data_IF_807052432816
#
_entry.id   IF_807052432816
#
_cell.length_a   1.000
_cell.length_b   1.000
_cell.length_c   1.000
_cell.angle_alpha   90.00
_cell.angle_beta   90.00
_cell.angle_gamma   90.00
#
_symmetry.space_group_name_H-M   'P 1'
#
loop_
_entity.id
_entity.type
_entity.pdbx_description
1 polymer ?
#
# COMPACT_ATOMS: atom_id res chain seq x y z
N UNK A 1 -25.89 29.22 -57.57
CA UNK A 1 -25.95 29.23 -56.41
C UNK A 1 -24.12 29.26 -56.19
N UNK A 2 -24.27 29.77 -54.60
CA UNK A 2 -22.89 30.68 -54.67
C UNK A 2 -22.27 29.41 -53.38
N UNK A 3 -21.41 28.79 -53.89
CA UNK A 3 -20.20 27.69 -53.17
C UNK A 3 -20.08 28.70 -51.92
N UNK A 4 -20.60 28.42 -50.35
CA UNK A 4 -20.52 28.42 -48.83
C UNK A 4 -19.51 27.80 -48.85
N UNK A 5 -18.30 28.78 -48.75
CA UNK A 5 -16.70 28.37 -48.00
C UNK A 5 -16.85 27.48 -46.96
N UNK A 6 -16.74 25.68 -47.31
CA UNK A 6 -17.16 24.39 -46.65
C UNK A 6 -15.60 24.92 -45.23
N UNK A 7 -14.83 25.39 -45.53
CA UNK A 7 -13.56 25.77 -44.63
C UNK A 7 -14.50 26.54 -43.33
N UNK A 8 -15.44 27.21 -43.67
CA UNK A 8 -15.85 28.09 -42.51
C UNK A 8 -17.17 27.63 -41.62
N UNK A 9 -17.12 26.33 -42.36
CA UNK A 9 -17.76 25.01 -41.75
C UNK A 9 -17.00 24.38 -40.64
N UNK A 10 -16.22 23.83 -41.45
CA UNK A 10 -15.48 23.22 -40.48
C UNK A 10 -14.79 23.59 -39.37
N UNK A 11 -14.32 25.36 -39.69
CA UNK A 11 -14.27 26.16 -38.45
C UNK A 11 -14.82 26.34 -37.29
N UNK A 12 -16.04 26.49 -37.78
CA UNK A 12 -17.51 26.24 -36.58
C UNK A 12 -17.59 25.31 -36.07
N UNK A 13 -17.10 23.88 -36.55
CA UNK A 13 -17.30 22.26 -35.77
C UNK A 13 -16.35 22.44 -35.10
N UNK A 14 -15.37 22.50 -35.30
CA UNK A 14 -13.58 22.52 -34.29
C UNK A 14 -14.28 23.45 -32.97
N UNK A 15 -14.83 24.20 -33.24
CA UNK A 15 -15.10 25.36 -31.86
C UNK A 15 -16.45 24.52 -31.22
N UNK A 16 -16.88 23.62 -31.47
CA UNK A 16 -18.30 22.92 -30.69
C UNK A 16 -17.71 21.95 -30.16
N UNK A 17 -16.49 21.92 -30.37
CA UNK A 17 -15.74 20.32 -29.62
C UNK A 17 -14.77 20.94 -28.21
N UNK A 18 -14.68 21.97 -27.51
CA UNK A 18 -13.67 22.94 -26.88
C UNK A 18 -14.17 22.46 -25.90
N UNK A 19 -15.36 21.89 -25.09
CA UNK A 19 -16.05 21.18 -24.07
C UNK A 19 -15.17 21.16 -22.89
N UNK A 20 -14.37 21.83 -21.68
CA UNK A 20 -13.72 21.45 -20.79
C UNK A 20 -14.87 20.62 -19.86
N UNK A 21 -14.83 19.38 -19.28
CA UNK A 21 -14.89 18.21 -18.60
C UNK A 21 -14.83 19.40 -17.09
N UNK A 22 -15.80 19.95 -16.69
CA UNK A 22 -15.57 20.33 -15.18
C UNK A 22 -15.71 19.23 -14.59
N UNK A 23 -14.45 18.93 -13.32
CA UNK A 23 -14.82 18.18 -12.05
C UNK A 23 -15.90 18.53 -11.71
N UNK A 24 -17.07 17.18 -11.34
CA UNK A 24 -18.00 17.74 -10.71
C UNK A 24 -17.65 17.77 -8.92
N UNK A 25 -17.72 18.55 -8.43
CA UNK A 25 -17.44 18.93 -7.37
C UNK A 25 -18.41 19.14 -6.18
N UNK A 26 -18.82 18.11 -5.71
CA UNK A 26 -19.77 17.88 -5.12
C UNK A 26 -19.72 18.87 -3.90
N UNK A 27 -20.97 19.87 -3.41
CA UNK A 27 -21.14 20.71 -2.53
C UNK A 27 -20.44 20.39 -1.19
N UNK A 28 -19.13 21.19 -0.15
CA UNK A 28 -18.81 20.64 0.68
C UNK A 28 -19.47 20.55 1.38
N UNK A 29 -19.95 18.90 2.12
CA UNK A 29 -20.74 18.73 3.10
C UNK A 29 -20.01 19.39 4.70
N UNK A 30 -21.10 20.37 4.83
CA UNK A 30 -20.67 21.71 6.05
C UNK A 30 -20.74 20.48 7.48
N UNK A 31 -20.63 19.84 7.46
CA UNK A 31 -20.82 18.97 8.41
C UNK A 31 -20.84 17.03 8.23
N UNK A 32 -19.77 16.65 7.70
CA UNK A 32 -19.75 15.38 7.42
C UNK A 32 -19.77 14.19 9.01
N UNK A 33 -20.36 13.29 8.90
CA UNK A 33 -20.27 12.40 9.69
C UNK A 33 -19.33 11.47 10.01
N UNK A 34 -18.56 11.67 11.47
CA UNK A 34 -17.67 10.75 11.96
C UNK A 34 -17.93 9.89 12.32
N UNK A 35 -17.77 9.17 10.79
CA UNK A 35 -18.23 7.36 11.37
C UNK A 35 -16.57 6.32 12.18
N UNK A 36 -16.85 5.91 13.07
CA UNK A 36 -16.00 4.77 13.32
C UNK A 36 -14.87 3.82 12.27
N UNK A 37 -14.18 3.96 11.92
CA UNK A 37 -13.34 3.04 11.17
C UNK A 37 -12.26 2.37 12.06
N UNK A 38 -12.87 0.72 11.53
CA UNK A 38 -12.13 -0.29 12.81
C UNK A 38 -11.24 -1.13 11.23
N UNK A 39 -9.69 -1.10 11.30
CA UNK A 39 -8.71 -1.89 10.74
C UNK A 39 -8.26 -2.67 11.44
N UNK A 40 -8.03 -4.12 11.17
CA UNK A 40 -7.44 -5.27 11.50
C UNK A 40 -8.34 -6.48 11.80
N UNK A 41 -7.75 -7.29 12.29
CA UNK A 41 -8.04 -8.93 11.89
C UNK A 41 -7.39 -9.68 13.43
N UNK A 42 -8.10 -10.90 14.03
CA UNK A 42 -7.81 -11.79 14.79
C UNK A 42 -6.95 -12.52 14.51
N UNK A 43 -5.55 -12.38 14.65
CA UNK A 43 -5.00 -13.51 13.63
C UNK A 43 -4.64 -14.66 14.55
N UNK A 44 -4.90 -16.00 14.05
CA UNK A 44 -4.92 -16.98 14.68
C UNK A 44 -3.52 -18.13 14.56
N UNK A 45 -2.43 -17.53 14.09
CA UNK A 45 -1.61 -17.77 14.13
C UNK A 45 -0.62 -18.13 15.46
N UNK A 46 -0.03 -18.57 15.95
CA UNK A 46 0.70 -19.16 17.19
C UNK A 46 1.59 -17.99 17.52
N UNK A 47 1.46 -17.09 18.92
CA UNK A 47 2.78 -16.24 19.10
C UNK A 47 2.99 -14.84 18.27
N UNK A 48 1.95 -14.77 17.49
CA UNK A 48 1.08 -13.84 16.53
C UNK A 48 0.62 -12.24 17.64
N UNK A 49 0.96 -11.22 17.50
CA UNK A 49 0.19 -9.89 18.12
C UNK A 49 -0.82 -9.69 16.92
N UNK A 50 -2.28 -9.79 17.71
CA UNK A 50 -3.27 -9.20 16.52
C UNK A 50 -3.03 -7.55 17.05
N UNK A 51 -3.30 -6.75 16.07
CA UNK A 51 -4.02 -5.37 16.22
C UNK A 51 -4.85 -5.00 15.53
N UNK A 52 -5.77 -3.93 16.33
CA UNK A 52 -6.84 -3.68 15.96
C UNK A 52 -6.51 -1.98 15.74
N UNK A 53 -6.73 -1.50 14.53
CA UNK A 53 -6.85 -0.01 14.54
C UNK A 53 -8.17 0.63 14.50
N UNK A 54 -8.12 2.12 15.12
CA UNK A 54 -9.64 2.79 14.89
C UNK A 54 -9.09 4.18 14.80
N UNK A 55 -9.72 4.23 13.77
CA UNK A 55 -10.11 6.10 13.73
C UNK A 55 -11.23 6.50 13.34
N UNK A 56 -11.34 7.54 12.56
CA UNK A 56 -12.73 8.36 12.19
C UNK A 56 -12.80 8.85 10.58
N UNK A 57 -13.45 8.68 10.12
CA UNK A 57 -13.53 9.57 8.36
C UNK A 57 -13.25 10.43 8.74
N UNK A 58 -12.82 11.55 7.99
CA UNK A 58 -12.92 12.90 7.55
C UNK A 58 -13.37 13.47 5.95
N UNK A 59 -13.05 14.42 5.93
CA UNK A 59 -13.17 15.26 4.20
C UNK A 59 -12.42 14.96 4.01
N UNK A 60 -12.63 14.44 2.25
CA UNK A 60 -11.63 14.03 1.19
C UNK A 60 -10.34 15.23 1.13
N UNK A 61 -10.87 16.60 1.39
CA UNK A 61 -9.91 17.78 1.25
C UNK A 61 -9.53 18.16 2.62
N UNK A 62 -9.52 17.26 3.58
CA UNK A 62 -8.34 17.89 5.14
C UNK A 62 -7.46 16.99 4.21
N UNK A 63 -6.38 17.81 4.75
CA UNK A 63 -4.64 17.97 4.34
C UNK A 63 -4.12 16.93 5.64
N UNK A 64 -5.01 16.54 6.78
CA UNK A 64 -4.56 15.70 7.71
C UNK A 64 -4.45 14.35 7.57
N UNK A 65 -3.86 13.66 8.78
CA UNK A 65 -4.40 12.44 8.93
C UNK A 65 -5.32 12.30 9.53
N UNK A 66 -6.14 11.02 9.66
CA UNK A 66 -7.55 10.87 10.17
C UNK A 66 -7.26 10.44 11.48
N UNK A 67 -8.19 11.46 12.44
CA UNK A 67 -8.02 11.24 13.84
C UNK A 67 -8.78 9.90 14.13
N UNK A 68 -7.55 9.46 15.14
CA UNK A 68 -7.68 8.47 15.65
C UNK A 68 -8.98 8.22 17.16
N UNK A 69 -9.26 7.46 17.03
CA UNK A 69 -10.16 7.17 18.60
C UNK A 69 -9.46 6.17 19.75
N UNK A 70 -8.98 7.23 20.45
CA UNK A 70 -8.42 6.79 21.81
C UNK A 70 -9.03 6.36 22.65
N UNK A 71 -8.47 5.31 23.98
CA UNK A 71 -9.12 4.81 24.94
C UNK A 71 -10.35 4.61 24.93
N UNK A 72 -10.46 3.49 24.01
CA UNK A 72 -11.58 2.93 23.58
C UNK A 72 -11.26 1.72 24.42
N UNK A 73 -12.18 0.65 24.93
CA UNK A 73 -12.31 -0.68 25.40
C UNK A 73 -12.63 -1.65 24.62
N UNK A 74 -11.42 -2.01 24.01
CA UNK A 74 -11.55 -2.64 23.23
C UNK A 74 -11.07 -4.16 23.37
N UNK A 75 -12.74 -5.46 23.14
CA UNK A 75 -12.41 -6.59 23.34
C UNK A 75 -12.44 -7.47 22.25
N UNK A 76 -12.32 -9.00 22.18
CA UNK A 76 -12.51 -9.93 21.74
C UNK A 76 -13.43 -10.74 22.26
N UNK A 77 -14.52 -11.30 21.79
CA UNK A 77 -15.30 -12.41 22.68
C UNK A 77 -15.52 -13.62 21.92
N UNK A 78 -14.93 -14.68 22.42
CA UNK A 78 -15.93 -16.03 22.51
C UNK A 78 -17.68 -16.50 22.10
N UNK A 79 -17.88 -17.12 21.47
CA UNK A 79 -18.91 -17.92 21.66
C UNK A 79 -18.99 -18.42 23.06
N UNK A 80 -18.25 -18.98 23.41
CA UNK A 80 -17.76 -19.98 25.09
C UNK A 80 -17.88 -18.38 26.01
N UNK A 81 -18.10 -17.08 26.08
CA UNK A 81 -17.75 -16.29 27.14
C UNK A 81 -16.33 -16.25 27.19
N UNK A 82 -15.11 -16.37 26.77
CA UNK A 82 -14.17 -15.84 26.91
C UNK A 82 -13.92 -14.80 26.21
N UNK A 83 -13.12 -13.99 27.06
CA UNK A 83 -13.29 -12.25 26.82
C UNK A 83 -11.90 -11.82 26.87
N UNK A 84 -11.02 -11.65 25.90
CA UNK A 84 -9.65 -10.94 25.41
C UNK A 84 -9.70 -9.26 25.48
N UNK A 85 -9.50 -8.65 26.34
CA UNK A 85 -8.82 -7.56 25.82
C UNK A 85 -7.37 -7.24 25.34
N UNK A 86 -7.94 -5.97 24.42
CA UNK A 86 -6.94 -5.44 24.20
C UNK A 86 -6.38 -4.54 24.74
N UNK A 87 -4.67 -4.49 24.67
CA UNK A 87 -4.17 -2.87 25.09
C UNK A 87 -3.92 -1.83 24.28
N UNK A 88 -4.13 -1.00 24.41
CA UNK A 88 -3.77 -0.02 23.38
C UNK A 88 -2.13 0.63 23.42
N UNK A 89 -1.44 0.58 22.59
CA UNK A 89 -0.29 0.56 22.91
C UNK A 89 0.36 2.30 22.14
N UNK A 90 0.31 2.35 20.76
CA UNK A 90 0.10 3.42 19.90
C UNK A 90 -1.05 3.96 20.24
N UNK A 91 -1.18 5.34 20.03
CA UNK A 91 -2.53 6.08 20.10
C UNK A 91 -3.53 5.41 19.04
N UNK A 92 -4.96 5.17 19.47
CA UNK A 92 -5.68 4.61 18.45
C UNK A 92 -5.26 2.81 17.91
N UNK A 93 -4.31 2.39 18.65
CA UNK A 93 -3.43 1.01 18.62
C UNK A 93 -3.94 0.37 19.96
N UNK A 94 -4.87 -0.89 19.53
CA UNK A 94 -4.41 -1.58 20.11
C UNK A 94 -4.23 -3.20 19.62
N UNK A 95 -3.76 -3.88 20.96
CA UNK A 95 -3.30 -4.88 20.30
C UNK A 95 -3.29 -6.12 21.92
N UNK A 96 -3.63 -7.56 20.90
CA UNK A 96 -3.71 -8.27 21.65
C UNK A 96 -2.40 -9.38 21.11
N UNK A 97 -1.85 -9.99 22.52
CA UNK A 97 -0.40 -10.70 22.54
C UNK A 97 -0.44 -12.22 23.28
N UNK A 98 -0.20 -13.26 22.60
CA UNK A 98 -0.10 -14.80 23.06
C UNK A 98 -1.44 -15.15 23.18
N UNK A 99 -2.46 -14.68 22.48
CA UNK A 99 -3.89 -15.55 22.71
C UNK A 99 -3.78 -16.15 21.02
N UNK A 100 -4.54 -17.40 21.24
CA UNK A 100 -4.97 -18.19 20.03
C UNK A 100 -5.79 -18.52 20.08
N UNK A 101 -7.35 -18.17 19.03
CA UNK A 101 -8.27 -18.91 18.73
C UNK A 101 -8.21 -19.95 18.94
N UNK A 102 -9.58 -20.82 19.15
CA UNK A 102 -9.49 -22.22 19.10
C UNK A 102 -10.51 -22.10 17.42
N UNK A 103 -9.94 -23.25 16.84
CA UNK A 103 -10.56 -23.28 15.41
C UNK A 103 -11.88 -23.47 15.30
N UNK A 104 -12.87 -24.39 16.40
CA UNK A 104 -13.80 -24.77 16.25
C UNK A 104 -14.99 -23.46 16.94
N UNK A 105 -14.26 -22.39 16.80
CA UNK A 105 -15.31 -21.15 17.96
C UNK A 105 -15.17 -20.14 16.59
N UNK A 106 -16.20 -19.53 17.00
CA UNK A 106 -16.41 -18.31 16.70
C UNK A 106 -16.32 -16.53 16.84
N UNK A 107 -15.82 -15.80 16.99
CA UNK A 107 -15.25 -14.97 18.22
C UNK A 107 -16.11 -13.40 17.35
N UNK A 108 -16.11 -12.75 18.10
CA UNK A 108 -16.33 -11.53 17.96
C UNK A 108 -16.01 -9.98 18.24
N UNK A 109 -15.77 -8.81 17.48
CA UNK A 109 -15.47 -7.44 17.81
C UNK A 109 -15.99 -7.17 18.82
N UNK A 110 -15.37 -6.23 20.16
CA UNK A 110 -16.42 -5.47 21.12
C UNK A 110 -15.62 -4.10 21.12
N UNK A 111 -16.54 -3.02 20.61
CA UNK A 111 -15.83 -1.53 20.96
C UNK A 111 -16.42 -0.62 21.80
N UNK A 112 -15.92 -0.45 22.64
CA UNK A 112 -17.09 0.71 23.67
C UNK A 112 -16.03 1.96 23.38
N UNK A 113 -16.15 3.23 23.26
CA UNK A 113 -15.74 4.40 22.60
C UNK A 113 -15.55 5.13 23.90
N UNK A 114 -14.79 6.20 24.15
CA UNK A 114 -14.79 6.83 25.40
C UNK A 114 -16.00 7.90 25.69
N UNK A 115 -16.87 8.02 24.24
CA UNK A 115 -18.28 8.86 24.12
C UNK A 115 -19.33 8.07 24.68
N UNK A 116 -19.06 6.41 24.95
CA UNK A 116 -20.48 5.70 25.25
C UNK A 116 -20.93 4.92 24.12
N UNK A 117 -20.19 4.96 23.04
CA UNK A 117 -21.01 4.56 21.73
C UNK A 117 -20.26 3.45 21.73
N UNK A 118 -21.28 1.78 21.54
CA UNK A 118 -20.94 0.63 21.80
C UNK A 118 -21.34 0.32 20.27
N UNK A 119 -20.10 -1.16 19.93
CA UNK A 119 -20.28 -1.28 18.96
C UNK A 119 -19.87 -3.03 18.86
N UNK A 120 -20.41 -3.88 17.97
CA UNK A 120 -20.01 -5.12 17.89
C UNK A 120 -20.03 -5.78 16.62
N UNK A 121 -19.56 -6.60 16.78
CA UNK A 121 -19.18 -7.41 15.02
C UNK A 121 -19.98 -8.45 15.57
N UNK A 122 -20.60 -9.07 13.94
CA UNK A 122 -20.96 -10.40 13.94
C UNK A 122 -20.02 -11.30 14.57
N UNK A 123 -20.72 -12.45 14.90
CA UNK A 123 -19.62 -13.91 15.49
C UNK A 123 -19.27 -14.28 13.65
N UNK A 124 -17.75 -14.47 13.74
CA UNK A 124 -17.31 -14.84 12.43
C UNK A 124 -16.22 -16.16 12.91
N UNK A 125 -16.30 -17.17 12.26
CA UNK A 125 -15.68 -18.27 12.24
C UNK A 125 -13.75 -17.97 12.59
N UNK A 126 -13.41 -18.81 12.75
CA UNK A 126 -12.00 -18.94 12.51
C UNK A 126 -11.37 -19.42 11.40
N UNK A 127 -10.71 -19.17 10.05
CA UNK A 127 -10.37 -19.44 8.71
C UNK A 127 -9.15 -19.99 9.11
N UNK A 128 -8.66 -21.11 8.55
CA UNK A 128 -7.88 -21.92 8.11
C UNK A 128 -7.22 -21.18 6.83
N UNK A 129 -6.46 -20.03 6.27
CA UNK A 129 -5.58 -20.13 5.05
C UNK A 129 -4.95 -20.72 4.54
N UNK A 130 -5.14 -21.93 3.40
CA UNK A 130 -3.77 -22.24 2.74
C UNK A 130 -3.02 -22.18 2.18
N UNK A 131 -1.70 -22.52 2.04
CA UNK A 131 -0.58 -22.28 1.91
C UNK A 131 -0.28 -21.80 0.67
N UNK A 132 0.58 -20.63 0.27
CA UNK A 132 0.81 -20.47 -0.68
C UNK A 132 1.88 -20.96 -1.85
N UNK A 133 1.38 -22.10 -2.58
CA UNK A 133 1.79 -23.01 -4.05
C UNK A 133 3.84 -22.25 -3.97
N UNK A 134 3.47 -21.35 -4.92
CA UNK A 134 4.16 -20.15 -5.61
C UNK A 134 4.02 -19.48 -5.95
N UNK A 135 5.25 -18.07 -5.92
CA UNK A 135 4.85 -16.75 -6.73
C UNK A 135 5.85 -16.99 -7.74
N UNK A 136 5.04 -16.74 -9.02
CA UNK A 136 5.77 -16.22 -10.06
C UNK A 136 6.07 -15.47 -11.07
N UNK A 137 6.63 -15.15 -11.43
CA UNK A 137 7.24 -14.22 -11.84
C UNK A 137 7.74 -14.02 -13.95
N UNK A 138 6.73 -13.18 -14.84
CA UNK A 138 7.07 -13.08 -16.49
C UNK A 138 6.82 -12.11 -16.70
N UNK A 139 8.57 -11.58 -17.25
CA UNK A 139 8.94 -10.11 -18.14
C UNK A 139 8.17 -10.05 -19.47
N UNK A 140 6.97 -9.14 -19.44
CA UNK A 140 6.32 -9.06 -20.59
C UNK A 140 6.96 -7.67 -21.22
N UNK A 141 6.43 -7.42 -22.56
CA UNK A 141 6.81 -5.97 -23.36
C UNK A 141 7.26 -4.58 -22.23
N UNK A 142 6.11 -4.50 -20.99
CA UNK A 142 5.99 -2.81 -20.75
C UNK A 142 6.41 -3.60 -19.02
N UNK A 143 6.74 -4.80 -18.68
CA UNK A 143 7.47 -4.94 -17.67
C UNK A 143 7.34 -5.91 -16.80
N UNK A 144 6.89 -5.97 -15.03
CA UNK A 144 7.27 -7.27 -14.59
C UNK A 144 6.18 -8.02 -14.08
N UNK A 145 5.31 -8.85 -14.57
CA UNK A 145 4.09 -9.22 -14.17
C UNK A 145 4.75 -10.39 -12.57
N UNK A 146 3.86 -10.17 -11.46
CA UNK A 146 4.24 -10.74 -10.52
C UNK A 146 2.68 -11.57 -10.43
N UNK A 147 2.57 -13.04 -10.18
CA UNK A 147 1.55 -13.64 -9.75
C UNK A 147 1.57 -14.52 -8.56
N UNK A 148 0.47 -15.01 -8.29
CA UNK A 148 0.74 -16.23 -6.97
C UNK A 148 -0.24 -17.37 -7.57
N UNK A 149 -0.05 -18.82 -7.17
CA UNK A 149 -0.47 -19.87 -6.96
C UNK A 149 -0.46 -20.74 -5.81
N UNK A 150 -2.43 -20.82 -5.36
CA UNK A 150 -2.30 -21.44 -4.27
C UNK A 150 -3.41 -22.18 -4.91
N UNK A 151 -3.93 -23.39 -3.38
CA UNK A 151 -4.67 -24.19 -3.58
C UNK A 151 -5.32 -24.81 -1.85
N UNK A 152 -6.53 -25.38 -2.05
CA UNK A 152 -7.03 -25.79 -0.91
C UNK A 152 -7.41 -27.21 -1.42
N UNK A 153 -6.83 -28.12 -1.15
CA UNK A 153 -7.29 -29.69 -1.72
C UNK A 153 -8.65 -30.13 -1.19
N UNK A 154 -9.06 -29.75 0.36
CA UNK A 154 -9.73 -29.70 1.65
C UNK A 154 -11.20 -28.46 0.78
N UNK A 155 -11.04 -27.78 0.12
CA UNK A 155 -12.51 -27.01 -0.34
C UNK A 155 -12.63 -26.04 0.83
N UNK A 156 -12.25 -26.07 1.81
CA UNK A 156 -12.76 -25.27 3.01
C UNK A 156 -12.36 -23.28 3.08
N UNK A 157 -11.71 -23.32 2.03
CA UNK A 157 -11.40 -22.35 1.49
C UNK A 157 -12.14 -21.33 0.14
N UNK A 158 -12.64 -21.14 -0.11
CA UNK A 158 -12.94 -20.60 -1.53
C UNK A 158 -13.02 -19.39 -1.76
N UNK A 159 -12.47 -18.14 -0.77
CA UNK A 159 -12.51 -16.49 -1.30
C UNK A 159 -11.16 -16.12 -0.62
N UNK A 160 -10.73 -15.68 -1.76
CA UNK A 160 -8.96 -15.07 -0.94
C UNK A 160 -9.01 -13.62 -1.23
N UNK A 161 -8.18 -12.80 -0.31
CA UNK A 161 -7.78 -12.01 -0.51
C UNK A 161 -6.06 -11.62 -0.31
N UNK A 162 -5.10 -10.87 -0.77
CA UNK A 162 -3.70 -10.88 -0.92
C UNK A 162 -3.77 -9.39 -0.54
N UNK A 163 -2.74 -9.29 -0.10
CA UNK A 163 -1.43 -8.41 0.43
C UNK A 163 -0.39 -7.94 0.26
N UNK A 164 0.92 -7.35 -0.15
CA UNK A 164 2.19 -7.44 -0.72
C UNK A 164 2.98 -6.52 0.10
N UNK A 165 3.79 -6.78 0.47
CA UNK A 165 4.99 -5.38 0.79
C UNK A 165 6.30 -5.94 -0.66
N UNK A 166 6.56 -4.41 -1.10
CA UNK A 166 7.98 -4.24 -1.98
C UNK A 166 9.33 -3.40 -0.99
N UNK A 167 10.15 -4.17 -1.53
CA UNK A 167 11.41 -3.66 -1.47
C UNK A 167 12.42 -3.60 -2.13
N UNK A 168 12.92 -2.82 -2.47
CA UNK A 168 14.03 -2.97 -3.50
C UNK A 168 15.16 -2.24 -3.31
N UNK A 169 16.49 -2.72 -3.84
CA UNK A 169 17.83 -2.27 -3.57
C UNK A 169 18.01 -1.32 -4.85
N UNK A 170 18.80 0.33 -4.57
CA UNK A 170 19.16 0.90 -5.89
C UNK A 170 20.10 1.70 -4.79
N UNK A 171 20.69 2.75 -6.44
CA UNK A 171 22.27 3.17 -6.03
C UNK A 171 22.19 4.23 -6.45
N UNK A 172 22.56 5.56 -6.02
CA UNK A 172 22.83 6.90 -6.54
C UNK A 172 23.67 6.49 -7.78
N UNK A 173 23.50 7.87 -8.67
CA UNK A 173 24.28 7.83 -9.92
C UNK A 173 25.86 8.03 -9.41
N UNK A 174 25.86 8.55 -8.47
CA UNK A 174 27.70 9.09 -8.35
C UNK A 174 27.96 8.76 -6.76
N UNK A 175 28.85 8.35 -6.48
CA UNK A 175 29.52 7.64 -4.98
C UNK A 175 30.06 8.45 -4.79
N UNK A 176 29.49 9.52 -3.42
CA UNK A 176 30.39 10.83 -2.79
C UNK A 176 31.54 10.41 -1.74
N UNK A 177 32.59 10.67 -1.88
CA UNK A 177 33.38 10.71 -0.79
C UNK A 177 33.72 11.90 -0.03
N UNK A 178 33.03 13.10 -0.60
CA UNK A 178 32.80 14.00 0.13
C UNK A 178 31.60 14.29 0.73
N UNK A 179 31.08 15.15 1.86
CA UNK A 179 30.23 15.96 2.72
C UNK A 179 30.43 17.14 2.74
N UNK A 180 29.29 18.09 2.98
CA UNK A 180 29.39 19.13 3.77
C UNK A 180 28.91 19.38 4.92
N UNK A 181 29.68 19.29 6.12
CA UNK A 181 29.47 19.62 7.59
C UNK A 181 30.06 20.98 7.90
N UNK A 182 29.06 21.81 8.59
CA UNK A 182 29.06 23.07 9.00
C UNK A 182 30.15 24.31 7.99
N UNK A 183 29.61 24.21 6.79
CA UNK A 183 30.79 25.24 5.77
C UNK A 183 32.05 24.10 5.55
N UNK A 184 32.48 23.01 5.86
CA UNK A 184 33.55 22.12 5.59
C UNK A 184 33.56 21.23 4.95
N UNK A 185 34.01 21.24 3.51
CA UNK A 185 34.31 19.84 3.21
C UNK A 185 35.44 18.99 3.44
N UNK A 186 34.39 17.69 4.18
CA UNK A 186 34.96 16.67 5.07
C UNK A 186 34.80 15.35 4.10
N UNK A 187 35.27 14.12 4.35
CA UNK A 187 35.53 12.86 4.22
C UNK A 187 34.11 12.81 4.57
N UNK A 188 33.37 11.69 4.10
CA UNK A 188 32.10 11.19 4.67
C UNK A 188 32.67 9.74 4.98
N UNK A 189 32.08 9.76 6.30
CA UNK A 189 31.67 8.30 6.96
C UNK A 189 31.34 7.56 6.73
N UNK A 190 29.72 7.70 6.34
CA UNK A 190 28.87 6.93 5.89
C UNK A 190 28.30 6.69 4.14
N UNK A 191 28.55 5.54 3.60
CA UNK A 191 28.31 5.49 2.43
C UNK A 191 26.37 6.25 2.11
N UNK A 192 26.42 6.96 1.39
CA UNK A 192 25.02 7.61 1.18
C UNK A 192 24.63 6.29 -0.75
N UNK A 193 25.71 5.82 -1.10
CA UNK A 193 25.55 5.31 -2.76
C UNK A 193 24.41 4.74 -2.27
N UNK A 194 23.83 3.37 -1.72
CA UNK A 194 23.13 2.19 -1.29
C UNK A 194 22.13 2.39 -0.83
N UNK A 195 20.67 2.03 -1.08
CA UNK A 195 19.38 2.22 -0.30
C UNK A 195 18.63 1.16 -0.54
N UNK A 196 17.52 1.17 0.28
CA UNK A 196 16.45 0.49 0.46
C UNK A 196 15.40 1.47 0.03
N UNK A 197 14.71 1.10 -0.65
CA UNK A 197 13.12 1.47 -0.71
C UNK A 197 12.02 0.45 -0.47
N UNK A 198 10.95 0.58 -0.33
CA UNK A 198 10.03 -0.25 0.29
C UNK A 198 8.53 0.57 0.17
N UNK A 199 7.47 -0.15 0.02
CA UNK A 199 6.11 0.06 -0.52
C UNK A 199 5.21 -0.71 0.05
N UNK A 200 4.09 -0.52 0.70
CA UNK A 200 3.01 -1.75 0.88
C UNK A 200 1.78 -1.26 -0.23
N UNK A 201 0.91 -2.52 -0.35
CA UNK A 201 -0.24 -2.85 -1.41
C UNK A 201 -1.21 -1.98 -0.56
N UNK A 202 -1.59 -0.50 -1.69
CA UNK A 202 -2.69 0.12 -1.30
C UNK A 202 -4.03 -0.59 -1.82
N UNK A 203 -3.47 -1.36 -3.57
CA UNK A 203 -4.97 -2.09 -3.78
C UNK A 203 -5.33 -3.15 -2.94
N UNK A 204 -6.75 -3.19 -2.93
CA UNK A 204 -7.75 -4.78 -2.99
C UNK A 204 -7.73 -5.26 -3.73
N UNK A 205 -6.69 -6.72 -3.54
CA UNK A 205 -6.77 -7.72 -3.97
C UNK A 205 -7.46 -9.05 -3.63
N UNK A 206 -8.79 -9.38 -4.32
CA UNK A 206 -9.43 -10.28 -4.05
C UNK A 206 -10.78 -11.42 -5.04
N UNK A 207 -10.26 -12.85 -4.99
CA UNK A 207 -10.63 -13.60 -5.93
C UNK A 207 -11.60 -14.94 -4.92
N UNK A 208 -11.90 -15.77 -6.20
CA UNK A 208 -12.78 -16.64 -5.48
C UNK A 208 -12.83 -17.62 -6.72
N UNK A 209 -13.26 -19.04 -5.96
CA UNK A 209 -13.08 -20.52 -6.99
C UNK A 209 -14.53 -21.14 -6.86
N UNK A 210 -15.30 -20.25 -6.21
CA UNK A 210 -16.89 -20.93 -6.54
C UNK A 210 -17.28 -21.50 -7.58
N UNK A 211 -16.61 -20.70 -8.48
CA UNK A 211 -17.16 -21.43 -9.90
C UNK A 211 -16.20 -22.48 -10.79
N UNK A 212 -15.40 -22.45 -9.99
CA UNK A 212 -14.26 -23.68 -10.49
C UNK A 212 -14.79 -25.18 -9.43
N UNK A 213 -14.69 -26.00 -10.40
CA UNK A 213 -14.59 -27.68 -9.79
C UNK A 213 -13.74 -28.21 -8.82
N UNK A 214 -12.47 -27.45 -8.80
CA UNK A 214 -11.61 -27.44 -7.31
C UNK A 214 -10.72 -26.21 -7.30
N UNK A 215 -10.35 -25.84 -6.05
CA UNK A 215 -10.08 -24.65 -5.43
C UNK A 215 -8.72 -24.57 -5.26
N UNK A 216 -8.65 -24.20 -6.69
CA UNK A 216 -7.01 -23.60 -7.36
C UNK A 216 -7.35 -22.70 -7.60
N UNK A 217 -6.02 -21.69 -7.49
CA UNK A 217 -5.87 -20.34 -7.74
C UNK A 217 -4.86 -20.34 -8.85
N UNK A 218 -4.58 -20.48 -9.54
CA UNK A 218 -3.50 -20.27 -11.03
C UNK A 218 -3.08 -19.12 -11.25
N UNK A 219 -1.68 -18.64 -11.30
CA UNK A 219 -1.31 -17.54 -12.40
C UNK A 219 -1.87 -15.76 -11.93
N UNK A 220 -2.58 -16.17 -10.84
CA UNK A 220 -3.36 -14.90 -10.53
C UNK A 220 -2.87 -13.62 -9.95
N UNK A 221 -2.59 -12.40 -11.01
CA UNK A 221 -2.06 -11.32 -11.24
C UNK A 221 -2.45 -10.57 -9.62
N UNK A 222 -0.73 -10.15 -8.98
CA UNK A 222 -0.91 -9.57 -7.73
C UNK A 222 -0.29 -8.21 -7.86
N UNK A 223 0.85 -7.90 -8.90
CA UNK A 223 0.90 -6.56 -9.23
C UNK A 223 1.90 -6.85 -10.62
N UNK A 224 1.82 -5.20 -11.48
CA UNK A 224 2.86 -5.27 -12.45
C UNK A 224 4.26 -4.41 -12.29
N UNK A 225 5.12 -4.46 -12.51
CA UNK A 225 6.14 -3.36 -11.99
C UNK A 225 6.61 -2.66 -13.61
N UNK A 226 6.44 -1.60 -13.85
CA UNK A 226 7.00 -1.57 -15.31
C UNK A 226 8.43 -1.38 -15.50
N UNK A 227 8.78 -1.82 -16.76
CA UNK A 227 10.21 -2.22 -16.77
C UNK A 227 11.22 -1.03 -16.66
N UNK A 228 10.42 0.32 -16.36
CA UNK A 228 11.72 1.60 -16.35
C UNK A 228 11.31 1.72 -14.82
N UNK A 229 11.39 0.69 -14.10
CA UNK A 229 10.87 1.46 -13.03
C UNK A 229 12.27 0.83 -12.08
N UNK A 230 12.67 2.06 -10.85
CA UNK A 230 14.03 2.16 -10.41
C UNK A 230 13.62 0.36 -9.13
N UNK A 231 12.51 -0.10 -9.08
CA UNK A 231 12.55 -1.65 -8.49
C UNK A 231 13.09 -1.98 -9.03
N UNK A 232 13.57 -2.63 -10.13
CA UNK A 232 13.98 -3.36 -11.06
C UNK A 232 15.62 -2.90 -11.65
N UNK A 233 15.87 -2.14 -11.04
CA UNK A 233 17.27 -1.42 -11.18
C UNK A 233 18.70 -2.39 -10.35
N UNK A 234 18.48 -2.71 -9.58
CA UNK A 234 19.71 -3.68 -9.07
C UNK A 234 18.83 -5.48 -8.39
N UNK A 235 18.02 -5.26 -7.24
CA UNK A 235 17.39 -6.68 -6.78
C UNK A 235 16.13 -5.79 -6.03
N UNK A 236 14.95 -6.55 -6.37
CA UNK A 236 13.55 -6.86 -5.89
C UNK A 236 13.35 -7.67 -4.87
N UNK A 237 12.61 -7.27 -4.15
CA UNK A 237 11.81 -8.50 -3.68
C UNK A 237 10.61 -8.03 -3.16
N UNK A 238 9.61 -8.89 -3.44
CA UNK A 238 7.93 -9.18 -2.82
C UNK A 238 7.76 -10.01 -1.64
N UNK A 239 7.34 -9.91 -0.72
CA UNK A 239 5.90 -10.28 0.53
C UNK A 239 4.88 -10.14 0.10
N UNK A 240 4.46 -11.39 0.06
CA UNK A 240 2.93 -12.01 -0.29
C UNK A 240 2.34 -12.13 0.93
N UNK A 241 1.11 -11.72 1.50
CA UNK A 241 0.29 -12.44 2.69
C UNK A 241 -1.10 -12.45 1.67
N UNK A 242 -1.67 -14.09 2.20
CA UNK A 242 -3.03 -14.27 1.61
C UNK A 242 -3.55 -14.98 2.38
N UNK A 243 -4.83 -14.12 2.82
CA UNK A 243 -5.86 -14.38 3.66
C UNK A 243 -7.19 -15.03 2.98
N UNK A 244 -7.59 -16.52 3.64
CA UNK A 244 -8.39 -16.93 3.25
C UNK A 244 -10.25 -15.72 4.10
N UNK A 245 -11.04 -15.96 3.23
CA UNK A 245 -12.20 -14.72 3.51
C UNK A 245 -13.44 -15.69 3.66
N UNK A 246 -14.55 -15.06 4.17
CA UNK A 246 -15.82 -15.76 4.53
C UNK A 246 -16.46 -14.93 3.35
N UNK A 247 -17.56 -15.28 3.18
CA UNK A 247 -18.68 -14.99 1.73
C UNK A 247 -18.63 -13.64 1.94
N UNK A 248 -19.35 -13.45 3.10
CA UNK A 248 -19.09 -11.79 3.41
C UNK A 248 -18.30 -10.92 3.74
N UNK A 249 -16.93 -11.44 3.85
CA UNK A 249 -15.72 -10.73 4.13
C UNK A 249 -15.32 -10.44 2.52
N UNK A 250 -15.79 -11.22 1.63
CA UNK A 250 -15.02 -11.60 0.12
C UNK A 250 -15.94 -10.54 -0.42
N UNK A 251 -17.29 -10.19 -0.08
CA UNK A 251 -18.46 -9.28 -0.76
C UNK A 251 -18.23 -7.96 -0.06
N UNK A 252 -17.70 -7.53 1.01
CA UNK A 252 -17.41 -6.43 1.20
C UNK A 252 -16.12 -5.78 0.98
N UNK A 253 -14.76 -6.74 0.65
CA UNK A 253 -13.76 -6.20 0.01
C UNK A 253 -13.92 -5.72 -1.75
N UNK A 254 -14.91 -6.78 -2.07
CA UNK A 254 -14.96 -6.88 -3.58
C UNK A 254 -15.83 -5.17 -4.02
N UNK A 255 -17.19 -5.32 -2.64
CA UNK A 255 -17.53 -3.96 -2.87
C UNK A 255 -16.73 -2.64 -2.63
N UNK A 256 -15.77 -2.81 -1.70
CA UNK A 256 -14.74 -1.77 -1.13
C UNK A 256 -13.65 -1.54 -2.49
N UNK A 257 -13.53 -2.30 -2.79
CA UNK A 257 -12.48 -2.18 -4.69
C UNK A 257 -13.18 -1.65 -5.57
N UNK A 258 -14.07 -1.82 -5.94
CA UNK A 258 -15.24 -1.13 -6.56
C UNK A 258 -15.43 0.36 -6.66
N UNK A 259 -15.60 0.57 -5.00
CA UNK A 259 -15.94 1.94 -5.40
C UNK A 259 -14.45 2.78 -4.84
N UNK A 260 -14.03 1.94 -4.36
CA UNK A 260 -12.15 2.95 -4.15
C UNK A 260 -11.08 2.83 -5.44
N UNK A 261 -10.75 1.77 -6.11
CA UNK A 261 -10.15 1.19 -6.98
C UNK A 261 -10.53 1.91 -9.02
N UNK A 262 -11.80 2.11 -8.57
CA UNK A 262 -12.66 2.45 -9.76
C UNK A 262 -11.91 3.64 -10.09
N UNK A 263 -11.35 3.98 -11.47
CA UNK A 263 -10.90 5.15 -11.33
C UNK A 263 -11.69 6.58 -12.19
N UNK A 264 -12.80 6.14 -12.56
CA UNK A 264 -14.21 7.52 -12.49
C UNK A 264 -14.40 7.26 -13.95
N UNK A 265 -15.33 6.26 -14.13
CA UNK A 265 -15.56 6.31 -15.77
C UNK A 265 -17.34 6.38 -15.56
N UNK A 266 -17.53 7.39 -16.81
CA UNK A 266 -19.30 6.96 -16.71
C UNK A 266 -19.90 5.88 -16.58
N UNK A 267 -20.00 5.01 -16.50
CA UNK A 267 -20.28 3.18 -16.29
C UNK A 267 -19.66 3.13 -14.86
N UNK A 268 -18.67 3.53 -14.11
CA UNK A 268 -18.27 3.20 -12.59
C UNK A 268 -20.10 3.17 -12.06
N UNK A 269 -20.07 1.98 -11.14
CA UNK A 269 -21.45 2.15 -10.28
C UNK A 269 -21.45 3.28 -9.34
N UNK A 270 -22.72 3.84 -9.31
CA UNK A 270 -23.04 4.63 -8.18
C UNK A 270 -22.50 4.31 -6.66
N UNK A 271 -21.79 5.11 -5.99
CA UNK A 271 -21.34 4.66 -4.73
C UNK A 271 -22.62 4.53 -3.94
N UNK A 272 -22.31 3.01 -3.56
CA UNK A 272 -23.84 2.14 -2.69
C UNK A 272 -22.90 2.25 -1.37
N UNK A 273 -23.73 2.51 0.32
CA UNK A 273 -23.11 2.41 1.09
C UNK A 273 -22.58 0.70 1.37
N UNK A 274 -21.47 0.83 1.66
CA UNK A 274 -20.37 -0.25 1.90
C UNK A 274 -20.88 -0.25 3.34
N UNK A 275 -21.67 -1.67 3.91
CA UNK A 275 -21.88 -2.17 5.23
C UNK A 275 -21.12 -3.48 5.39
N UNK A 276 -20.22 -3.20 6.78
CA UNK A 276 -19.25 -4.03 7.08
C UNK A 276 -20.01 -4.90 7.86
N UNK A 277 -19.75 -6.25 8.81
CA UNK A 277 -19.92 -6.55 9.79
C UNK A 277 -20.18 -6.28 10.82
N UNK A 278 -19.51 -4.81 11.18
CA UNK A 278 -19.88 -3.98 12.66
C UNK A 278 -20.84 -3.29 12.53
N UNK A 279 -21.49 -3.64 13.85
CA UNK A 279 -22.89 -2.41 13.70
C UNK A 279 -23.14 -1.98 15.52
N UNK A 280 -23.50 -1.04 15.47
CA UNK A 280 -24.12 -0.27 17.18
C UNK A 280 -25.22 -1.20 17.64
N UNK A 281 -24.93 -0.63 18.39
CA UNK A 281 -25.91 -1.86 19.59
C UNK A 281 -26.92 -0.85 20.11
N UNK A 282 -26.74 0.72 20.07
CA UNK A 282 -27.93 1.89 20.57
C UNK A 282 -28.68 2.36 19.31
N UNK A 283 -27.69 2.07 18.28
CA UNK A 283 -28.17 2.81 16.95
C UNK A 283 -28.55 2.50 15.57
N UNK A 284 -29.00 1.54 15.07
CA UNK A 284 -28.97 1.04 14.07
C UNK A 284 -28.74 1.71 12.37
N UNK A 285 -29.05 3.19 12.50
CA UNK A 285 -28.42 3.89 11.88
C UNK A 285 -27.02 4.57 11.60
N UNK A 286 -26.23 4.22 12.85
CA UNK A 286 -25.07 4.35 12.99
C UNK A 286 -23.97 3.70 11.87
N UNK A 287 -23.64 4.19 11.28
CA UNK A 287 -22.40 3.54 10.16
C UNK A 287 -21.16 3.48 10.94
N UNK A 288 -20.66 2.03 10.95
CA UNK A 288 -18.97 1.78 10.64
C UNK A 288 -18.39 0.83 9.39
N UNK A 289 -17.05 1.51 8.91
CA UNK A 289 -16.49 1.21 8.23
C UNK A 289 -15.58 0.10 8.67
N UNK A 290 -15.70 -0.99 8.29
CA UNK A 290 -14.54 -2.19 8.31
C UNK A 290 -15.09 -2.84 8.29
N UNK A 291 -14.62 -4.55 8.44
CA UNK A 291 -14.83 -5.88 8.46
C UNK A 291 -14.03 -6.68 9.24
N UNK A 292 -14.67 -7.60 10.39
CA UNK A 292 -13.66 -8.30 11.58
C UNK A 292 -13.67 -9.60 10.69
N UNK A 293 -12.65 -10.33 11.16
CA UNK A 293 -11.92 -11.68 10.76
C UNK A 293 -11.77 -12.26 11.49
N UNK A 294 -11.45 -13.64 11.69
CA UNK A 294 -10.31 -14.07 12.35
C UNK A 294 -9.88 -15.50 11.49
N UNK A 295 -8.64 -15.66 11.42
CA UNK A 295 -7.82 -16.59 10.69
C UNK A 295 -6.16 -16.75 10.86
N UNK A 296 -5.55 -17.32 9.77
CA UNK A 296 -4.19 -17.70 9.86
C UNK A 296 -3.67 -16.63 8.70
N UNK A 297 -2.57 -16.31 8.65
CA UNK A 297 -2.09 -16.00 7.29
C UNK A 297 -0.69 -16.39 6.75
N UNK A 298 -0.94 -16.91 5.21
CA UNK A 298 0.20 -17.36 4.43
C UNK A 298 0.94 -16.04 4.27
N UNK A 299 2.40 -16.53 4.33
CA UNK A 299 3.30 -15.64 3.57
C UNK A 299 4.29 -16.26 2.95
N UNK A 300 4.58 -15.89 1.90
CA UNK A 300 5.95 -16.36 1.22
C UNK A 300 6.61 -15.13 0.41
N UNK A 301 7.95 -14.86 0.46
CA UNK A 301 8.93 -13.77 0.05
C UNK A 301 9.52 -14.26 -0.86
N UNK A 302 9.99 -13.67 -2.36
CA UNK A 302 10.59 -14.42 -3.30
C UNK A 302 11.30 -12.71 -3.56
N UNK A 303 12.92 -13.15 -4.35
CA UNK A 303 13.85 -12.13 -4.64
C UNK A 303 14.03 -12.62 -6.26
N UNK A 304 14.30 -11.09 -6.85
CA UNK A 304 14.15 -10.83 -8.48
C UNK A 304 15.32 -9.83 -8.80
N UNK A 305 16.56 -10.53 -9.23
CA UNK A 305 17.87 -9.89 -9.18
C UNK A 305 17.42 -9.32 -10.88
N UNK A 306 18.30 -7.85 -11.13
CA UNK A 306 18.38 -7.67 -12.51
C UNK A 306 18.99 -8.75 -13.61
N UNK A 307 19.85 -9.47 -13.06
CA UNK A 307 20.23 -10.63 -13.77
C UNK A 307 19.82 -10.93 -14.54
N UNK A 308 18.39 -11.15 -13.78
CA UNK A 308 16.91 -12.03 -14.46
C UNK A 308 16.23 -11.49 -15.13
N UNK A 309 16.03 -10.54 -15.49
CA UNK A 309 15.38 -9.84 -16.43
C UNK A 309 16.21 -9.66 -17.34
N UNK A 310 14.99 -8.99 -18.75
CA UNK A 310 15.37 -8.36 -20.32
C UNK A 310 16.53 -7.55 -19.44
N UNK A 311 17.28 -6.72 -20.59
CA UNK A 311 17.94 -5.30 -20.36
C UNK A 311 17.22 -4.42 -20.41
N UNK A 312 16.58 -4.40 -20.00
CA UNK A 312 15.79 -2.57 -19.53
C UNK A 312 16.58 -2.04 -18.64
N UNK A 313 16.04 -0.32 -19.13
CA UNK A 313 16.25 0.42 -18.65
C UNK A 313 15.65 1.40 -18.08
N UNK A 314 16.24 1.14 -16.75
CA UNK A 314 15.22 1.59 -15.33
C UNK A 314 15.60 3.26 -15.33
N UNK A 315 14.45 3.79 -15.21
CA UNK A 315 14.34 5.23 -14.80
C UNK A 315 14.70 5.57 -13.48
N UNK A 316 15.85 6.61 -12.98
CA UNK A 316 16.09 6.87 -11.62
C UNK A 316 14.89 8.01 -11.14
N UNK A 317 14.21 8.55 -11.82
CA UNK A 317 13.12 9.58 -11.71
C UNK A 317 14.29 11.26 -11.95
N UNK A 318 15.31 11.01 -11.76
CA UNK A 318 16.13 12.58 -11.03
C UNK A 318 16.71 12.59 -12.85
N UNK A 319 16.26 12.73 -13.59
CA UNK A 319 16.93 13.37 -15.18
C UNK A 319 18.19 13.38 -15.31
N UNK A 320 19.26 14.04 -16.11
CA UNK A 320 20.70 13.96 -15.89
C UNK A 320 21.27 14.69 -15.08
N UNK A 321 22.28 13.60 -14.32
CA UNK A 321 23.03 13.86 -13.06
C UNK A 321 24.18 14.44 -14.29
N UNK A 322 24.60 15.82 -14.16
CA UNK A 322 25.54 16.45 -14.66
C UNK A 322 26.45 16.74 -14.06
N UNK A 323 28.09 16.30 -14.43
CA UNK A 323 29.50 16.28 -13.71
C UNK A 323 29.38 17.90 -13.87
N UNK A 324 30.10 18.56 -12.68
CA UNK A 324 31.01 20.05 -13.31
C UNK A 324 31.89 19.76 -12.42
N UNK A 325 32.77 20.90 -12.35
CA UNK A 325 33.98 21.15 -11.55
C UNK A 325 33.82 22.28 -10.68
N UNK A 326 33.62 22.46 -9.47
CA UNK A 326 33.52 23.74 -8.73
C UNK A 326 34.31 23.52 -7.66
N UNK A 327 35.19 25.32 -7.66
CA UNK A 327 36.15 25.13 -6.65
C UNK A 327 35.65 25.38 -5.38
N UNK A 328 36.58 25.11 -4.09
CA UNK A 328 35.86 25.25 -2.36
C UNK A 328 35.00 25.94 -2.14
N UNK A 329 35.70 27.58 -2.47
CA UNK A 329 34.85 28.24 -2.07
C UNK A 329 33.56 28.36 -2.46
N UNK A 330 32.94 27.98 -3.84
CA UNK A 330 31.83 28.40 -4.70
C UNK A 330 31.18 26.74 -4.08
N UNK A 331 31.85 25.69 -3.58
CA UNK A 331 30.76 24.29 -3.16
C UNK A 331 30.21 25.36 -1.99
N UNK A 332 31.10 26.01 -0.82
CA UNK A 332 30.73 26.48 0.03
C UNK A 332 29.49 27.02 0.23
N UNK A 333 29.43 28.17 -0.85
CA UNK A 333 28.55 29.03 -1.06
C UNK A 333 27.13 28.45 -1.97
N UNK A 334 27.22 27.42 -2.63
CA UNK A 334 26.23 27.15 -3.31
C UNK A 334 25.97 25.53 -3.04
N UNK A 335 26.63 24.88 -1.96
CA UNK A 335 26.30 23.63 -1.59
C UNK A 335 25.78 22.76 -2.48
N UNK A 336 26.05 22.28 -3.38
CA UNK A 336 25.95 21.58 -4.30
C UNK A 336 26.62 20.11 -3.85
N UNK A 337 26.31 18.85 -4.06
CA UNK A 337 26.23 17.00 -4.12
C UNK A 337 28.06 17.05 -4.26
N UNK A 338 29.26 17.17 -3.75
CA UNK A 338 30.33 16.84 -3.47
C UNK A 338 30.81 15.48 -4.05
N UNK A 339 31.54 15.24 -5.43
CA UNK A 339 31.39 14.16 -5.49
C UNK A 339 32.63 13.31 -5.12
N UNK A 340 33.88 14.09 -5.54
CA UNK A 340 34.89 13.50 -5.05
C UNK A 340 36.04 14.84 -5.39
N UNK A 341 37.17 14.87 -4.88
CA UNK A 341 38.61 15.89 -5.74
C UNK A 341 39.28 15.41 -6.46
N UNK A 342 38.83 16.50 -7.58
CA UNK A 342 39.27 16.26 -9.01
C UNK A 342 41.10 16.65 -9.13
N UNK A 343 41.28 17.96 -8.46
CA UNK A 343 42.56 18.82 -7.94
C UNK A 343 42.69 19.29 -6.82
N UNK A 344 43.98 19.38 -6.27
CA UNK A 344 43.61 20.41 -4.55
C UNK A 344 43.06 21.57 -5.17
N UNK A 345 41.80 21.94 -4.65
CA UNK A 345 40.92 22.99 -4.54
C UNK A 345 39.89 23.40 -5.46
N UNK A 346 39.85 22.09 -6.15
CA UNK A 346 38.77 21.85 -6.91
C UNK A 346 37.95 20.63 -7.04
N UNK A 347 36.81 20.03 -7.08
CA UNK A 347 35.99 19.25 -6.78
C UNK A 347 35.35 18.82 -7.58
N UNK A 348 34.98 17.47 -8.28
CA UNK A 348 33.78 17.34 -8.55
C UNK A 348 32.40 17.05 -8.32
N UNK A 349 31.57 17.55 -8.88
CA UNK A 349 30.20 17.90 -8.14
C UNK A 349 29.14 18.09 -9.14
N UNK A 350 27.77 17.52 -8.41
CA UNK A 350 26.61 17.40 -9.14
C UNK A 350 25.61 17.46 -8.12
N UNK A 351 23.86 17.49 -8.45
CA UNK A 351 22.98 17.58 -7.73
C UNK A 351 23.15 16.92 -6.87
N UNK A 352 22.43 17.58 -5.51
CA UNK A 352 22.37 16.36 -4.21
C UNK A 352 21.87 14.97 -4.00
N UNK A 353 20.42 15.00 -5.15
CA UNK A 353 19.68 14.03 -5.56
C UNK A 353 20.40 12.93 -5.82
N UNK A 354 21.58 12.97 -7.09
CA UNK A 354 22.26 12.02 -7.73
C UNK A 354 23.38 11.78 -7.16
N UNK A 355 23.71 12.46 -6.23
CA UNK A 355 24.45 11.57 -4.85
C UNK A 355 24.13 10.43 -3.67
N UNK A 356 23.16 11.09 -3.35
CA UNK A 356 22.30 10.99 -1.78
C UNK A 356 21.04 9.93 -2.26
N UNK A 357 21.26 8.68 -2.02
CA UNK A 357 20.02 8.13 -2.40
C UNK A 357 18.90 8.31 -1.36
N UNK A 358 19.07 8.69 -0.35
CA UNK A 358 18.19 8.93 0.98
C UNK A 358 17.26 10.14 0.27
N UNK A 359 17.99 11.08 -0.24
CA UNK A 359 16.97 11.79 -1.09
C UNK A 359 15.78 11.62 -1.96
N UNK A 360 16.21 9.66 -2.15
CA UNK A 360 14.70 9.83 -2.98
C UNK A 360 13.69 8.58 -2.09
N UNK A 361 13.58 8.93 -1.15
CA UNK A 361 13.01 7.94 0.06
C UNK A 361 13.38 6.97 0.37
N UNK A 362 14.83 6.18 -0.08
CA UNK A 362 15.74 5.48 0.57
C UNK A 362 15.77 5.43 2.09
N UNK A 363 16.37 4.05 2.85
CA UNK A 363 17.08 4.31 3.47
C UNK A 363 18.28 3.37 3.72
N UNK A 364 19.45 3.69 4.43
CA UNK A 364 20.96 3.22 4.11
C UNK A 364 21.21 1.44 5.23
N UNK A 365 20.00 1.74 5.94
CA UNK A 365 19.72 0.30 6.83
C UNK A 365 19.14 -0.93 5.84
N UNK A 366 20.33 -2.22 6.07
CA UNK A 366 19.96 -3.11 5.19
C UNK A 366 18.54 -3.40 5.67
N UNK A 367 17.28 -3.99 4.89
CA UNK A 367 16.69 -5.01 5.65
C UNK A 367 16.64 -6.15 6.50
N UNK A 368 16.65 -6.49 7.98
CA UNK A 368 17.15 -8.03 7.99
C UNK A 368 16.97 -9.44 6.96
N UNK A 369 15.73 -9.30 6.47
CA UNK A 369 15.40 -10.48 5.29
C UNK A 369 15.89 -10.47 4.10
N UNK A 370 16.54 -8.55 3.76
CA UNK A 370 17.40 -9.16 2.87
C UNK A 370 18.65 -10.23 2.69
N UNK A 371 18.33 -10.56 1.21
CA UNK A 371 19.51 -11.82 1.10
C UNK A 371 20.63 -11.06 -0.40
#
# INVERSE_FOLDING_TARGET
>A
MKNFPIKFLGWLMVLLVGGCVDPYRPPEITSPASYLVVNGFFNSDPGTTTTIQLSRTQNLTDPKAPTVETKAVVTIESAHKDVYTLQEGTVGSYTLTGVTPSANETYRLHVKTTKGADYYSDYVPVLTTPPIDSITYHPDNDGLQINVNTHDPKNNTRYYRWEYESTWEYFSDQNSAFELVNNKIVNRTQSVYQCWGSEKSSDIITTTTTRLSQDVVSQFPITHIPSTSIKLGSKYSILIRQFALTQDGYDYYDQLAKITQSIGSIFDPQPSQITGNIHSSANTGDIVLGFFRVGTVESKRIFISKAQLPPWYTNTGLGTCTIDTTKAGDVIKDQPGVINLYIPGLYLTTSLPCIDCRLRGGVLQRPSFWQ
#
